data_IF_885028093708
#
_entry.id   IF_885028093708
#
_cell.length_a   1.000
_cell.length_b   1.000
_cell.length_c   1.000
_cell.angle_alpha   90.00
_cell.angle_beta   90.00
_cell.angle_gamma   90.00
#
_symmetry.space_group_name_H-M   'P 1'
#
loop_
_entity.id
_entity.type
_entity.pdbx_description
1 polymer ?
#
# COMPACT_ATOMS: atom_id res chain seq x y z
N UNK A 1 -19.52 -8.94 -41.72
CA UNK A 1 -18.80 -7.76 -41.54
C UNK A 1 -19.03 -7.30 -39.88
N UNK A 2 -18.31 -8.08 -39.43
CA UNK A 2 -18.52 -7.65 -37.36
C UNK A 2 -17.56 -6.05 -36.97
N UNK A 3 -18.09 -5.51 -37.37
CA UNK A 3 -17.63 -3.83 -36.28
C UNK A 3 -17.72 -3.96 -35.14
N UNK A 4 -15.96 -4.14 -34.70
CA UNK A 4 -15.70 -4.66 -33.55
C UNK A 4 -15.10 -3.06 -33.09
N UNK A 5 -16.49 -2.33 -32.52
CA UNK A 5 -16.42 -1.48 -31.84
C UNK A 5 -15.25 -1.20 -30.43
N UNK A 6 -14.40 -0.73 -30.85
CA UNK A 6 -13.33 -0.65 -29.71
C UNK A 6 -13.69 0.27 -28.77
N UNK A 7 -14.29 -0.14 -27.49
CA UNK A 7 -14.22 0.62 -26.49
C UNK A 7 -13.34 0.97 -25.47
N UNK A 8 -12.78 2.09 -25.72
CA UNK A 8 -12.24 2.76 -24.48
C UNK A 8 -12.12 2.17 -23.25
N UNK A 9 -11.18 1.83 -22.51
CA UNK A 9 -11.56 2.03 -20.82
C UNK A 9 -11.62 3.13 -19.67
N UNK A 10 -11.40 4.16 -20.46
CA UNK A 10 -12.00 5.65 -20.15
C UNK A 10 -12.94 5.70 -20.20
N UNK A 11 -13.82 5.19 -21.43
CA UNK A 11 -15.69 5.77 -21.74
C UNK A 11 -15.98 4.36 -21.16
N UNK A 12 -15.49 3.56 -20.26
CA UNK A 12 -16.58 3.04 -18.99
C UNK A 12 -17.30 3.70 -17.91
N UNK A 13 -17.98 3.37 -17.86
CA UNK A 13 -18.81 4.13 -16.36
C UNK A 13 -17.51 3.91 -15.34
N UNK A 14 -18.07 4.67 -13.97
CA UNK A 14 -17.13 4.62 -13.00
C UNK A 14 -17.44 2.96 -12.27
N UNK A 15 -18.26 2.84 -11.81
CA UNK A 15 -19.02 1.47 -11.20
C UNK A 15 -18.28 0.14 -12.63
N UNK A 16 -18.09 0.31 -13.22
CA UNK A 16 -17.63 -0.75 -14.21
C UNK A 16 -16.01 -0.92 -14.02
N UNK A 17 -15.63 0.72 -14.31
CA UNK A 17 -13.81 0.57 -13.45
C UNK A 17 -13.45 0.53 -12.17
N UNK A 18 -14.29 0.62 -11.12
CA UNK A 18 -14.31 -0.35 -9.70
C UNK A 18 -14.02 -1.29 -9.76
N UNK A 19 -15.31 -1.92 -10.39
CA UNK A 19 -15.13 -3.44 -10.74
C UNK A 19 -14.14 -4.45 -11.28
N UNK A 20 -13.18 -3.31 -12.12
CA UNK A 20 -12.31 -3.88 -12.63
C UNK A 20 -11.25 -3.77 -11.75
N UNK A 21 -11.11 -2.75 -11.47
CA UNK A 21 -9.57 -2.86 -10.02
C UNK A 21 -10.07 -3.23 -9.24
N UNK A 22 -11.11 -3.69 -8.61
CA UNK A 22 -11.39 -4.27 -7.15
C UNK A 22 -10.83 -5.83 -7.15
N UNK A 23 -10.85 -6.09 -8.78
CA UNK A 23 -10.25 -7.60 -8.84
C UNK A 23 -8.74 -7.60 -9.37
N UNK A 24 -8.13 -6.54 -9.00
CA UNK A 24 -6.35 -6.48 -9.29
C UNK A 24 -6.30 -6.42 -8.00
N UNK A 25 -4.50 -6.51 -7.76
CA UNK A 25 -3.91 -6.64 -6.82
C UNK A 25 -3.66 -4.93 -6.32
N UNK A 26 -4.29 -4.19 -5.41
CA UNK A 26 -4.67 -2.97 -4.83
C UNK A 26 -2.72 -2.06 -4.85
N UNK A 27 -1.40 -2.54 -4.41
CA UNK A 27 -0.58 -2.26 -4.56
C UNK A 27 0.18 -1.98 -6.08
N UNK A 28 -0.68 -3.01 -7.09
CA UNK A 28 -0.11 -2.64 -8.29
C UNK A 28 -0.77 -1.63 -9.29
N UNK A 29 -2.34 -1.83 -8.64
CA UNK A 29 -3.11 -0.50 -9.25
C UNK A 29 -2.79 0.80 -9.08
N UNK A 30 -2.24 0.71 -7.01
CA UNK A 30 -2.30 2.35 -6.66
C UNK A 30 -0.48 2.41 -7.35
N UNK A 31 0.30 1.38 -7.87
CA UNK A 31 1.50 1.99 -8.35
C UNK A 31 1.89 2.74 -10.00
N UNK A 32 0.58 1.67 -10.71
CA UNK A 32 0.30 2.02 -11.86
C UNK A 32 -0.25 3.11 -12.47
N UNK A 33 -1.63 3.57 -11.79
CA UNK A 33 -2.35 4.28 -12.28
C UNK A 33 -2.42 6.00 -11.58
N UNK A 34 -1.71 5.90 -10.09
CA UNK A 34 -1.59 7.33 -9.56
C UNK A 34 -0.42 8.15 -10.60
N UNK A 35 -1.03 9.13 -10.79
CA UNK A 35 -0.41 9.85 -11.26
C UNK A 35 -0.66 10.30 -12.66
N UNK A 36 -1.35 9.18 -13.66
CA UNK A 36 -1.72 8.84 -15.20
C UNK A 36 -2.57 9.65 -15.63
N UNK A 37 -3.70 9.37 -14.92
CA UNK A 37 -5.36 9.83 -15.34
C UNK A 37 -6.40 10.79 -13.72
N UNK A 38 -6.68 11.51 -13.55
CA UNK A 38 -7.10 11.88 -12.86
C UNK A 38 -8.48 11.35 -12.11
N UNK A 39 -8.98 11.18 -13.07
CA UNK A 39 -10.47 10.22 -12.67
C UNK A 39 -9.98 8.38 -12.09
N UNK A 40 -8.95 8.31 -12.81
CA UNK A 40 -8.24 7.10 -12.17
C UNK A 40 -7.94 7.14 -10.81
N UNK A 41 -7.09 8.11 -10.81
CA UNK A 41 -6.53 8.69 -9.41
C UNK A 41 -7.69 8.32 -8.46
N UNK A 42 -8.52 9.08 -8.32
CA UNK A 42 -9.81 9.36 -7.52
C UNK A 42 -10.40 8.33 -7.07
N UNK A 43 -10.30 6.70 -8.24
CA UNK A 43 -11.24 5.87 -7.94
C UNK A 43 -9.91 4.95 -7.43
N UNK A 44 -9.06 4.88 -7.77
CA UNK A 44 -7.94 4.26 -6.67
C UNK A 44 -7.62 4.72 -5.57
N UNK A 45 -7.78 6.16 -5.16
CA UNK A 45 -7.10 6.65 -3.49
C UNK A 45 -8.35 6.36 -3.09
N UNK A 46 -9.37 5.61 -3.40
CA UNK A 46 -11.35 5.07 -2.24
C UNK A 46 -10.51 4.27 -1.54
N UNK A 47 -11.54 4.58 -0.34
CA UNK A 47 -11.51 3.95 0.81
C UNK A 47 -11.73 2.59 0.99
N UNK A 48 -12.50 2.34 -0.24
CA UNK A 48 -13.27 1.01 -0.29
C UNK A 48 -11.76 -0.11 -1.13
N UNK A 49 -10.71 0.89 -1.49
CA UNK A 49 -9.51 0.34 -2.13
C UNK A 49 -8.54 0.25 -1.31
N UNK A 50 -8.02 1.01 -0.47
CA UNK A 50 -7.30 1.20 0.03
C UNK A 50 -7.03 1.29 1.86
N UNK A 51 -8.41 0.59 2.41
CA UNK A 51 -8.68 0.67 3.66
C UNK A 51 -8.04 -0.64 3.88
N UNK A 52 -7.37 -1.53 2.90
CA UNK A 52 -6.56 -2.79 3.27
C UNK A 52 -5.47 -3.10 2.61
N UNK A 53 -4.08 -3.12 2.72
CA UNK A 53 -2.92 -2.86 1.86
C UNK A 53 -1.83 -4.08 1.82
N UNK A 54 -1.90 -4.95 0.92
CA UNK A 54 -1.07 -5.94 1.84
C UNK A 54 -0.04 -5.66 0.66
N UNK A 55 1.16 -5.68 1.32
CA UNK A 55 2.76 -4.47 0.30
C UNK A 55 3.68 -5.90 1.03
N UNK A 56 3.17 -6.92 1.25
CA UNK A 56 4.11 -8.72 0.90
C UNK A 56 4.67 -8.40 -0.62
N UNK A 57 5.69 -8.80 -1.08
CA UNK A 57 6.02 -9.90 -1.81
C UNK A 57 5.45 -11.17 -1.63
N UNK A 58 5.00 -11.38 -2.38
CA UNK A 58 4.29 -12.57 -3.21
C UNK A 58 5.22 -13.04 -4.34
N UNK A 59 6.58 -13.54 -3.84
CA UNK A 59 7.25 -14.10 -4.94
C UNK A 59 6.34 -15.21 -5.49
N UNK A 60 5.24 -15.10 -6.44
CA UNK A 60 5.01 -16.43 -7.42
C UNK A 60 6.32 -17.02 -7.98
N UNK A 61 6.40 -18.42 -7.74
CA UNK A 61 7.42 -19.07 -8.80
C UNK A 61 7.48 -18.65 -10.24
N UNK A 62 6.05 -17.76 -11.15
CA UNK A 62 6.85 -17.89 -12.17
C UNK A 62 5.72 -16.26 -12.47
N UNK A 63 6.61 -15.60 -11.69
CA UNK A 63 6.45 -13.99 -11.76
C UNK A 63 7.37 -13.17 -11.51
N UNK A 64 8.49 -13.18 -11.72
CA UNK A 64 9.60 -12.27 -10.78
C UNK A 64 9.83 -10.59 -11.26
N UNK A 65 8.44 -10.56 -12.07
CA UNK A 65 8.44 -9.10 -12.15
C UNK A 65 7.15 -8.78 -10.98
N UNK A 66 6.78 -9.21 -10.16
CA UNK A 66 5.75 -8.79 -8.64
C UNK A 66 6.42 -8.97 -7.70
N UNK A 67 7.87 -8.66 -7.10
CA UNK A 67 8.37 -8.37 -6.38
C UNK A 67 8.33 -7.29 -6.47
N UNK A 68 8.26 -6.51 -4.79
CA UNK A 68 8.55 -5.27 -4.54
C UNK A 68 9.72 -5.13 -4.67
N UNK A 69 10.53 -4.40 -5.26
CA UNK A 69 11.71 -3.91 -5.33
C UNK A 69 12.17 -3.02 -4.25
N UNK A 70 13.55 -2.33 -3.52
CA UNK A 70 13.67 -1.49 -2.59
C UNK A 70 13.72 -0.29 -3.51
N UNK A 71 13.64 -0.04 -4.82
CA UNK A 71 12.63 1.24 -5.46
C UNK A 71 11.62 1.31 -5.78
N UNK A 72 10.67 0.36 -5.81
CA UNK A 72 9.15 0.95 -6.02
C UNK A 72 9.14 0.81 -4.56
N UNK A 73 9.54 0.36 -3.42
CA UNK A 73 8.90 0.78 -2.21
C UNK A 73 9.48 1.70 -1.44
N UNK A 74 10.64 1.99 -1.62
CA UNK A 74 10.64 3.51 -2.26
C UNK A 74 9.72 4.70 -2.20
N UNK A 75 9.44 5.00 -3.78
CA UNK A 75 8.58 5.13 -4.12
C UNK A 75 7.28 5.32 -3.64
N UNK A 76 6.80 4.02 -3.73
CA UNK A 76 5.59 3.72 -2.78
C UNK A 76 5.51 4.77 -1.51
N UNK A 77 6.22 4.90 -0.58
CA UNK A 77 6.73 4.97 0.45
C UNK A 77 6.68 6.80 0.45
N UNK A 78 7.41 7.16 -0.61
CA UNK A 78 7.36 8.67 -0.90
C UNK A 78 6.84 9.95 -1.29
N UNK A 79 5.85 8.74 -2.15
CA UNK A 79 4.26 9.35 -2.94
C UNK A 79 2.98 8.52 -2.62
N UNK A 80 3.14 7.59 -2.68
CA UNK A 80 1.95 6.80 -2.51
C UNK A 80 1.46 6.66 -1.45
N UNK A 81 2.07 6.34 -0.10
CA UNK A 81 1.48 6.11 1.26
C UNK A 81 1.46 7.64 1.69
N UNK A 82 1.94 8.48 0.96
CA UNK A 82 1.68 10.08 1.76
C UNK A 82 0.31 10.90 1.30
N UNK A 83 -0.38 10.18 0.09
CA UNK A 83 -1.71 10.26 -0.29
C UNK A 83 -3.00 9.36 0.37
N UNK A 84 -2.47 8.35 0.73
CA UNK A 84 -3.92 7.29 1.12
C UNK A 84 -3.43 6.89 2.49
N UNK A 85 -2.82 7.21 3.20
CA UNK A 85 -2.73 6.62 4.69
C UNK A 85 -3.48 6.82 5.64
N UNK A 86 -4.41 8.15 5.04
CA UNK A 86 -5.28 8.29 6.22
C UNK A 86 -6.79 7.15 6.24
N UNK A 87 -6.37 6.63 5.04
CA UNK A 87 -7.72 5.03 4.59
C UNK A 87 -7.32 3.99 5.01
N UNK A 88 -6.15 3.72 5.51
CA UNK A 88 -5.38 2.52 5.43
C UNK A 88 -5.91 2.17 7.47
N UNK A 89 -6.91 0.67 7.42
CA UNK A 89 -7.17 0.54 8.58
C UNK A 89 -6.52 -1.08 9.10
N UNK A 90 -5.88 -1.67 7.65
CA UNK A 90 -5.43 -2.95 7.72
C UNK A 90 -4.26 -2.90 6.86
N UNK A 91 -2.80 -2.99 7.52
CA UNK A 91 -1.48 -3.14 6.47
C UNK A 91 -0.86 -4.98 6.91
N UNK A 92 -0.50 -4.86 5.65
CA UNK A 92 0.14 -6.49 5.84
C UNK A 92 1.61 -6.32 5.36
N UNK A 93 2.44 -6.89 5.90
CA UNK A 93 3.87 -6.45 5.71
C UNK A 93 4.95 -7.43 5.98
N UNK A 94 5.56 -7.29 5.29
CA UNK A 94 7.38 -8.21 5.79
C UNK A 94 7.72 -7.59 7.07
N UNK A 95 8.56 -8.10 7.52
CA UNK A 95 9.36 -7.74 8.86
C UNK A 95 11.02 -6.99 8.17
N UNK A 96 11.08 -7.33 6.71
CA UNK A 96 12.09 -6.54 5.68
C UNK A 96 11.87 -4.68 5.52
N UNK A 97 10.85 -4.83 5.33
CA UNK A 97 10.32 -3.43 4.79
C UNK A 97 9.05 -2.59 6.20
N UNK A 98 8.92 -3.18 7.13
CA UNK A 98 8.09 -2.73 8.48
C UNK A 98 8.42 -1.75 8.78
N UNK A 99 10.06 -1.37 9.16
CA UNK A 99 10.52 -0.22 9.64
C UNK A 99 10.08 1.39 8.92
N UNK A 100 10.36 0.73 7.55
CA UNK A 100 10.54 1.63 6.45
C UNK A 100 9.02 2.35 6.31
N UNK A 101 7.85 1.24 5.95
CA UNK A 101 6.87 1.92 6.05
C UNK A 101 6.11 2.26 6.88
N UNK A 102 6.25 1.97 8.20
CA UNK A 102 5.59 2.73 9.29
C UNK A 102 6.49 4.13 9.82
N UNK A 103 7.73 4.26 9.19
CA UNK A 103 8.13 5.36 9.26
C UNK A 103 7.67 6.39 8.65
N UNK A 104 7.00 6.27 7.47
CA UNK A 104 6.63 6.89 6.58
C UNK A 104 5.34 8.29 7.03
N UNK A 105 4.58 7.49 7.34
CA UNK A 105 3.36 8.83 7.40
C UNK A 105 2.86 8.06 9.29
N UNK A 106 1.79 8.97 9.62
CA UNK A 106 0.75 8.63 10.39
C UNK A 106 0.02 7.72 9.80
N UNK A 107 -0.84 6.59 10.34
CA UNK A 107 -1.66 5.97 10.23
C UNK A 107 -3.08 6.24 10.95
N UNK A 108 -3.91 7.33 11.06
CA UNK A 108 -4.63 7.71 11.79
C UNK A 108 -6.09 6.64 11.90
N UNK A 109 -6.24 5.77 11.03
CA UNK A 109 -7.35 4.83 11.04
C UNK A 109 -6.70 2.88 11.70
N UNK A 110 -5.09 3.02 11.34
CA UNK A 110 -4.64 1.77 11.70
C UNK A 110 -5.10 1.07 12.67
N UNK A 111 -6.04 0.25 12.65
CA UNK A 111 -6.46 -0.64 13.34
C UNK A 111 -5.87 -2.40 13.50
N UNK A 112 -5.02 -2.53 12.50
CA UNK A 112 -4.76 -3.88 12.06
C UNK A 112 -3.41 -3.90 11.46
N UNK A 113 -2.32 -4.36 12.07
CA UNK A 113 -1.03 -4.73 11.48
C UNK A 113 -0.85 -6.24 11.39
N UNK A 114 -0.49 -6.61 10.31
CA UNK A 114 -0.25 -8.49 9.95
C UNK A 114 1.50 -7.87 9.64
N UNK A 115 2.51 -8.54 10.44
CA UNK A 115 3.80 -9.15 9.89
C UNK A 115 3.96 -10.27 9.53
N UNK A 116 4.74 -10.29 8.41
CA UNK A 116 5.40 -11.98 7.80
C UNK A 116 6.67 -12.43 7.66
N UNK A 117 6.51 -13.05 8.37
CA UNK A 117 8.50 -13.60 8.32
C UNK A 117 9.03 -12.96 9.07
N UNK A 118 8.91 -12.87 10.66
CA UNK A 118 9.14 -11.79 11.56
C UNK A 118 10.21 -13.35 12.20
N UNK A 119 11.35 -12.15 12.39
CA UNK A 119 12.44 -12.77 12.74
C UNK A 119 12.00 -12.23 14.15
N UNK A 120 11.71 -13.04 15.17
CA UNK A 120 11.20 -12.45 16.74
C UNK A 120 12.17 -11.56 17.80
N UNK A 121 13.54 -11.72 17.57
CA UNK A 121 14.53 -10.48 17.56
C UNK A 121 14.41 -9.32 17.74
N UNK A 122 14.88 -9.06 16.05
CA UNK A 122 13.99 -7.85 15.19
C UNK A 122 12.62 -7.09 16.24
N UNK A 123 11.77 -7.79 15.94
CA UNK A 123 10.59 -7.53 16.41
C UNK A 123 10.44 -6.62 18.15
N UNK A 124 11.23 -7.66 18.86
CA UNK A 124 11.46 -7.14 20.55
C UNK A 124 12.47 -6.14 20.20
N UNK A 125 12.86 -5.85 19.47
CA UNK A 125 14.04 -4.81 19.32
C UNK A 125 13.50 -3.43 19.03
N UNK A 126 12.65 -3.41 18.07
CA UNK A 126 11.43 -2.66 17.74
C UNK A 126 10.22 -2.08 18.52
N UNK A 127 10.08 -2.90 19.48
CA UNK A 127 9.17 -2.61 20.78
C UNK A 127 10.01 -2.30 21.95
N UNK A 128 10.84 -2.61 22.25
CA UNK A 128 12.00 -2.11 23.01
C UNK A 128 12.69 -0.35 22.82
N UNK A 129 13.49 -0.33 21.94
CA UNK A 129 13.33 0.99 21.13
C UNK A 129 12.54 1.88 21.31
N UNK A 130 10.97 1.45 20.75
CA UNK A 130 10.24 2.61 21.06
C UNK A 130 9.77 3.32 22.45
N UNK A 131 10.04 2.25 23.46
CA UNK A 131 9.52 2.42 24.88
C UNK A 131 10.85 4.09 25.39
N UNK A 132 11.71 4.55 25.09
CA UNK A 132 12.67 5.54 25.11
C UNK A 132 12.81 6.89 25.30
N UNK A 133 11.55 7.33 24.36
CA UNK A 133 11.62 8.76 24.13
C UNK A 133 10.15 8.96 24.65
N UNK A 134 9.78 8.72 25.61
CA UNK A 134 8.32 8.87 26.46
C UNK A 134 9.10 9.82 27.80
N UNK A 135 10.68 8.95 28.11
CA UNK A 135 10.83 9.14 29.69
C UNK A 135 12.09 10.18 29.77
N UNK A 136 12.14 11.34 28.41
CA UNK A 136 12.88 12.67 28.75
C UNK A 136 12.63 13.71 28.55
N UNK A 137 10.63 13.65 28.90
CA UNK A 137 9.95 15.05 28.81
C UNK A 137 9.43 15.63 29.50
N UNK A 138 10.03 14.97 31.39
CA UNK A 138 9.70 15.07 32.48
C UNK A 138 11.13 15.66 33.45
N UNK A 139 11.53 16.62 32.44
CA UNK A 139 12.85 16.96 33.15
C UNK A 139 12.88 18.92 33.39
N UNK A 140 11.79 19.20 33.48
CA UNK A 140 11.82 20.72 33.26
C UNK A 140 12.37 20.76 34.88
#
# INVERSE_FOLDING_TARGET
MMNNSTVQLLDLPDEMLIQILNKLNNVDVLYSVLGVNKRLNRLACDPIFTNYLDLTTKISKYDERCSMSNVRLDQFCSFILLKIHHNIECLVLESSSMERILLTCDYPKLNKLILYSIKPELFLNYLSSKKFDDDKRERI
#
